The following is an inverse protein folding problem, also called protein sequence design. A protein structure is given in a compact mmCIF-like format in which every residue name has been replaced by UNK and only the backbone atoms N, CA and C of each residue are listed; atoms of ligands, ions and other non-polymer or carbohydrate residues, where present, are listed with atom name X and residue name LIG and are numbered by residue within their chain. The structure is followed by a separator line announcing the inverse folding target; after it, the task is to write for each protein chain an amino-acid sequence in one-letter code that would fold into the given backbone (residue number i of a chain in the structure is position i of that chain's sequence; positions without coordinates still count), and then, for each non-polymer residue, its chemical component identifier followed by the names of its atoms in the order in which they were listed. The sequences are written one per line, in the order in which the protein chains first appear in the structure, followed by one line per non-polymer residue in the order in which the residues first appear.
data_IF_160489528027
#
_entry.id   IF_160489528027
#
_cell.length_a   1.000
_cell.length_b   1.000
_cell.length_c   1.000
_cell.angle_alpha   90.00
_cell.angle_beta   90.00
_cell.angle_gamma   90.00
#
_symmetry.space_group_name_H-M   'P 1'
#
loop_
_entity.id
_entity.type
_entity.pdbx_description
1 polymer ?
#
# COMPACT_ATOMS: atom_id res chain seq x y z
N UNK A 1 -1.54 3.53 9.52
CA UNK A 1 -0.09 3.84 9.59
C UNK A 1 0.01 4.49 10.59
N UNK A 2 0.11 5.89 10.19
CA UNK A 2 0.67 7.11 10.84
C UNK A 2 -0.61 7.06 12.37
N UNK A 3 -1.17 6.89 12.52
CA UNK A 3 -2.36 6.79 13.40
C UNK A 3 -2.43 5.36 14.31
N UNK A 4 -1.72 4.28 13.93
CA UNK A 4 -1.99 3.18 14.42
C UNK A 4 -0.73 2.38 14.49
N UNK A 5 0.61 3.24 15.05
CA UNK A 5 1.68 2.78 14.95
C UNK A 5 2.71 3.52 15.59
N UNK A 6 3.42 3.59 16.43
CA UNK A 6 4.69 4.34 16.76
C UNK A 6 6.01 4.13 15.61
N UNK A 7 6.82 5.31 15.81
CA UNK A 7 8.01 4.80 15.45
C UNK A 7 8.62 3.06 15.57
N UNK A 8 9.23 2.34 15.16
CA UNK A 8 9.09 1.17 15.66
C UNK A 8 8.59 -0.08 16.05
N UNK A 9 7.46 0.12 16.02
CA UNK A 9 6.40 -0.51 15.95
C UNK A 9 6.34 -1.66 14.71
N UNK A 10 5.56 -2.61 14.68
CA UNK A 10 5.22 -3.37 13.35
C UNK A 10 3.76 -3.07 13.07
N UNK A 11 3.80 -2.99 11.84
CA UNK A 11 2.39 -2.80 11.28
C UNK A 11 1.59 -3.47 11.90
N UNK A 12 -0.05 -2.83 11.95
CA UNK A 12 -1.07 -4.24 12.68
C UNK A 12 -1.30 -4.96 11.11
N UNK A 13 -1.39 -6.33 11.47
CA UNK A 13 -2.05 -7.57 10.52
C UNK A 13 -2.73 -7.10 9.41
N UNK A 14 -3.87 -6.45 9.61
CA UNK A 14 -4.86 -5.91 9.18
C UNK A 14 -4.76 -5.01 7.75
N UNK A 15 -3.70 -4.44 8.09
CA UNK A 15 -2.58 -3.43 6.64
C UNK A 15 -2.07 -4.27 5.81
N UNK A 16 -1.73 -5.41 6.35
CA UNK A 16 -0.53 -6.18 5.41
C UNK A 16 -0.82 -6.28 4.02
N UNK A 17 -2.14 -6.53 3.75
CA UNK A 17 -2.22 -6.31 2.50
C UNK A 17 -2.82 -5.01 1.83
N UNK A 18 -3.15 -4.26 2.52
CA UNK A 18 -3.15 -2.60 2.01
C UNK A 18 -1.37 -2.42 1.59
N UNK A 19 -0.63 -2.61 2.44
CA UNK A 19 0.89 -2.18 2.22
C UNK A 19 1.85 -3.17 1.43
N UNK A 20 1.65 -4.10 1.37
CA UNK A 20 2.01 -5.23 0.21
C UNK A 20 1.65 -4.47 -1.32
N UNK A 21 0.24 -4.29 -1.43
CA UNK A 21 -0.09 -3.72 -2.51
C UNK A 21 0.62 -2.31 -3.04
N UNK A 22 0.84 -1.57 -1.78
CA UNK A 22 1.78 -0.49 -1.94
C UNK A 22 3.23 -0.69 -2.49
N UNK A 23 3.82 -1.61 -1.88
CA UNK A 23 5.19 -2.15 -2.16
C UNK A 23 4.98 -2.39 -3.78
N UNK A 24 3.79 -3.69 -3.89
CA UNK A 24 3.54 -4.19 -5.33
C UNK A 24 3.90 -3.25 -6.07
N UNK A 25 2.62 -1.93 -6.31
CA UNK A 25 2.78 -0.84 -6.80
C UNK A 25 4.27 0.03 -7.05
N UNK A 26 4.81 0.25 -5.94
CA UNK A 26 6.16 1.02 -5.48
C UNK A 26 6.99 0.11 -6.89
N UNK A 27 7.40 -1.46 -6.55
CA UNK A 27 7.83 -2.17 -7.36
C UNK A 27 7.70 -1.83 -8.74
N UNK A 28 6.54 -2.19 -9.35
CA UNK A 28 5.72 -2.08 -10.92
C UNK A 28 6.04 -0.40 -11.44
N UNK A 29 6.10 0.74 -10.71
CA UNK A 29 6.52 1.96 -11.09
C UNK A 29 7.62 1.79 -11.61
N UNK A 30 8.69 1.34 -10.77
CA UNK A 30 10.35 1.12 -10.68
C UNK A 30 10.54 0.28 -11.59
N UNK A 31 10.16 -0.56 -12.50
CA UNK A 31 10.13 -1.31 -13.52
C UNK A 31 9.54 -0.91 -14.32
N UNK A 32 8.59 0.38 -14.57
CA UNK A 32 7.86 1.17 -16.03
C UNK A 32 8.82 1.99 -16.55
N UNK A 33 9.58 2.74 -15.39
CA UNK A 33 10.33 4.12 -15.49
C UNK A 33 11.68 3.40 -15.84
N UNK A 34 12.11 2.32 -15.63
CA UNK A 34 13.07 1.57 -16.59
C UNK A 34 13.01 0.54 -17.75
N UNK A 35 12.12 0.44 -18.28
CA UNK A 35 11.71 -0.80 -18.88
C UNK A 35 10.51 -0.26 -19.84
N UNK A 36 9.86 1.08 -19.71
CA UNK A 36 8.80 1.63 -19.84
C UNK A 36 7.86 0.23 -19.89
N UNK A 37 6.67 0.57 -21.03
CA UNK A 37 5.05 -0.80 -21.00
C UNK A 37 4.16 -0.15 -20.53
N UNK A 38 3.20 -0.57 -19.32
CA UNK A 38 2.24 -0.18 -18.98
C UNK A 38 2.20 0.60 -17.54
N UNK A 39 1.89 1.65 -17.35
CA UNK A 39 1.96 2.50 -16.10
C UNK A 39 0.98 1.91 -15.31
N UNK A 40 1.77 1.51 -14.34
CA UNK A 40 0.87 0.57 -13.33
C UNK A 40 0.06 1.33 -13.05
N UNK A 41 -1.45 1.39 -11.99
CA UNK A 41 -2.00 2.19 -11.44
C UNK A 41 -2.38 1.36 -9.94
N UNK A 42 -2.50 2.26 -9.14
CA UNK A 42 -3.39 1.79 -7.99
C UNK A 42 -4.44 1.79 -7.68
N UNK A 43 -5.67 1.14 -7.38
CA UNK A 43 -6.65 1.53 -6.88
C UNK A 43 -6.57 2.10 -5.38
N UNK A 44 -6.82 2.83 -5.17
CA UNK A 44 -7.12 3.16 -3.55
C UNK A 44 -8.42 2.98 -3.02
N UNK A 45 -9.32 3.15 -3.63
CA UNK A 45 -10.74 2.58 -3.44
C UNK A 45 -10.85 1.36 -2.75
N UNK A 46 -9.93 0.44 -3.60
CA UNK A 46 -10.45 -0.93 -3.20
C UNK A 46 -9.31 -1.27 -2.40
N UNK A 47 -8.51 -0.97 -1.44
CA UNK A 47 -7.65 -1.34 -0.87
C UNK A 47 -8.73 -2.02 0.30
N UNK A 48 -8.18 -3.12 0.67
CA UNK A 48 -8.56 -4.26 1.62
C UNK A 48 -8.06 -3.85 3.24
N UNK A 49 -8.46 -2.50 3.71
CA UNK A 49 -7.93 -1.95 5.23
C UNK A 49 -9.55 -2.61 5.58
N UNK A 50 -9.37 -2.97 7.09
CA UNK A 50 -10.81 -3.14 7.46
C UNK A 50 -11.16 -2.43 8.50
N UNK A 51 -12.39 -1.70 8.18
CA UNK A 51 -12.83 -0.63 8.16
C UNK A 51 -12.51 0.05 9.76
N UNK A 52 -12.25 -0.75 10.75
CA UNK A 52 -11.36 -0.39 12.18
C UNK A 52 -10.72 0.57 12.37
N UNK A 53 -9.89 0.56 10.93
CA UNK A 53 -8.40 0.51 10.72
C UNK A 53 -9.06 1.97 9.63
N UNK A 54 -9.85 1.71 8.92
CA UNK A 54 -10.24 3.29 8.17
C UNK A 54 -10.28 4.22 8.49
N UNK A 55 -10.27 5.63 8.08
CA UNK A 55 -11.19 6.72 8.83
C UNK A 55 -11.50 7.62 7.93
N UNK A 56 -12.78 8.39 7.57
CA UNK A 56 -13.00 9.35 6.86
C UNK A 56 -12.21 10.35 6.21
#
# INVERSE_FOLDING_TARGET
IYFSTELGQEIPSGLYIAVAQVLAFVFQLRRYNNQGGNKPHLDTEDLPIPDELKRD
#
